data_IF_549361247681
#
_entry.id   IF_549361247681
#
_cell.length_a   1.000
_cell.length_b   1.000
_cell.length_c   1.000
_cell.angle_alpha   90.00
_cell.angle_beta   90.00
_cell.angle_gamma   90.00
#
_symmetry.space_group_name_H-M   'P 1'
#
loop_
_entity.id
_entity.type
_entity.pdbx_description
1 polymer ?
#
# COMPACT_ATOMS: atom_id res chain seq x y z
N UNK A 1 -0.10 -26.37 0.49
CA UNK A 1 0.30 -24.69 0.34
C UNK A 1 1.06 -24.71 -0.72
N UNK A 2 2.14 -26.09 -0.80
CA UNK A 2 3.57 -25.28 -1.83
C UNK A 2 3.11 -25.37 -3.16
N UNK A 3 2.03 -25.91 -3.47
CA UNK A 3 2.03 -25.58 -5.32
C UNK A 3 1.17 -24.07 -5.22
N UNK A 4 0.39 -23.70 -4.87
CA UNK A 4 0.25 -21.78 -4.74
C UNK A 4 1.52 -21.20 -4.59
N UNK A 5 2.26 -21.45 -3.43
CA UNK A 5 3.89 -20.83 -3.66
C UNK A 5 4.47 -21.10 -4.50
N UNK A 6 4.43 -21.64 -5.23
CA UNK A 6 5.61 -22.10 -6.20
C UNK A 6 4.73 -21.33 -7.38
N UNK A 7 3.57 -21.48 -7.76
CA UNK A 7 2.53 -20.81 -8.84
C UNK A 7 2.68 -19.30 -9.06
N UNK A 8 2.65 -18.73 -7.71
CA UNK A 8 2.63 -17.57 -7.26
C UNK A 8 4.13 -16.76 -7.60
N UNK A 9 5.23 -17.45 -7.05
CA UNK A 9 6.18 -17.19 -7.38
C UNK A 9 7.09 -16.96 -8.68
N UNK A 10 6.48 -17.99 -9.40
CA UNK A 10 6.91 -18.12 -10.94
C UNK A 10 5.74 -17.03 -11.84
N UNK A 11 4.45 -16.78 -11.22
CA UNK A 11 4.06 -15.88 -11.96
C UNK A 11 4.31 -14.36 -11.20
N UNK A 12 5.04 -13.76 -10.38
CA UNK A 12 5.34 -12.67 -10.21
C UNK A 12 6.97 -12.60 -10.05
N UNK A 13 7.89 -13.48 -10.43
CA UNK A 13 9.30 -13.77 -10.69
C UNK A 13 9.69 -12.22 -12.33
N UNK A 14 10.25 -11.10 -11.83
CA UNK A 14 11.00 -10.48 -12.84
C UNK A 14 11.67 -11.31 -13.91
N UNK A 15 11.12 -12.05 -14.93
CA UNK A 15 11.65 -12.93 -16.16
C UNK A 15 12.76 -11.88 -17.08
N UNK A 16 12.67 -10.60 -17.01
CA UNK A 16 13.37 -9.77 -17.97
C UNK A 16 14.75 -8.91 -17.01
N UNK A 17 14.55 -9.12 -15.25
CA UNK A 17 15.32 -8.29 -15.11
C UNK A 17 15.86 -7.40 -14.85
N UNK A 18 14.45 -6.43 -15.55
CA UNK A 18 13.86 -4.74 -15.63
C UNK A 18 13.72 -4.10 -14.43
N UNK A 19 13.05 -4.87 -14.14
CA UNK A 19 11.98 -4.23 -12.38
C UNK A 19 13.02 -3.28 -11.99
N UNK A 20 13.93 -4.02 -11.35
CA UNK A 20 15.66 -3.11 -10.67
C UNK A 20 16.47 -2.36 -11.17
N UNK A 21 16.86 -2.63 -12.27
CA UNK A 21 17.21 -1.37 -12.91
C UNK A 21 16.89 0.01 -13.18
N UNK A 22 17.83 0.71 -12.94
CA UNK A 22 17.41 2.32 -13.21
C UNK A 22 17.28 3.18 -15.03
N UNK A 23 18.33 1.78 -15.47
CA UNK A 23 18.87 2.37 -16.78
C UNK A 23 17.50 2.62 -17.70
N UNK A 24 16.42 1.81 -17.79
CA UNK A 24 15.68 1.68 -18.90
C UNK A 24 14.99 2.96 -18.54
N UNK A 25 14.55 3.65 -17.43
CA UNK A 25 13.90 4.56 -16.78
C UNK A 25 14.36 6.18 -16.60
N UNK A 26 16.01 5.42 -16.73
CA UNK A 26 16.66 7.10 -16.93
C UNK A 26 16.20 7.65 -18.81
N UNK A 27 16.52 6.24 -19.63
CA UNK A 27 15.81 7.54 -20.85
C UNK A 27 14.76 7.47 -21.27
N UNK A 28 13.95 6.69 -20.76
CA UNK A 28 12.74 7.38 -20.48
C UNK A 28 12.33 8.52 -19.85
N UNK A 29 12.29 8.83 -18.59
CA UNK A 29 12.30 10.15 -17.88
C UNK A 29 12.85 11.66 -18.56
N UNK A 30 14.27 10.88 -18.91
CA UNK A 30 14.49 12.04 -18.87
C UNK A 30 15.52 12.64 -17.34
N UNK A 31 16.90 13.66 -17.33
CA UNK A 31 17.15 14.43 -16.04
C UNK A 31 15.98 15.33 -16.13
N UNK A 32 14.79 14.86 -15.79
CA UNK A 32 13.50 16.46 -15.59
C UNK A 32 14.26 16.34 -13.66
N UNK A 33 14.83 17.39 -13.22
CA UNK A 33 15.12 17.98 -11.88
C UNK A 33 13.92 18.84 -11.69
N UNK A 34 13.36 19.37 -12.46
CA UNK A 34 12.14 20.72 -12.23
C UNK A 34 11.27 19.58 -11.37
N UNK A 35 10.82 20.32 -10.30
CA UNK A 35 9.45 19.42 -9.42
C UNK A 35 8.57 21.43 -9.27
N UNK A 36 7.75 20.98 -11.06
CA UNK A 36 6.73 21.82 -10.49
C UNK A 36 5.47 21.69 -10.16
N UNK A 37 5.59 20.63 -8.89
CA UNK A 37 4.11 20.35 -8.58
C UNK A 37 4.73 20.22 -6.89
N UNK A 38 5.74 20.18 -6.52
CA UNK A 38 5.80 20.49 -5.09
C UNK A 38 5.73 19.13 -3.83
N UNK A 39 5.72 18.43 -4.79
CA UNK A 39 5.11 16.80 -4.01
C UNK A 39 6.75 16.80 -3.08
N UNK A 40 7.37 17.19 -2.77
CA UNK A 40 8.61 16.81 -1.87
C UNK A 40 8.28 17.10 -0.28
N UNK A 41 6.99 18.19 0.12
CA UNK A 41 6.38 18.20 1.09
C UNK A 41 6.34 17.50 1.73
N UNK A 42 5.93 17.33 3.33
CA UNK A 42 5.85 15.59 4.15
C UNK A 42 3.92 15.84 4.07
N UNK A 43 4.02 14.61 4.56
CA UNK A 43 2.90 14.20 4.20
C UNK A 43 1.55 15.09 5.42
N UNK A 44 0.84 15.86 4.72
CA UNK A 44 -0.40 16.28 5.70
C UNK A 44 -1.32 15.72 6.51
N UNK A 45 -2.03 16.38 7.18
CA UNK A 45 -3.09 15.44 8.09
C UNK A 45 -4.80 15.91 6.55
N UNK A 46 -4.79 16.41 5.92
CA UNK A 46 -5.37 16.35 5.09
C UNK A 46 -5.12 15.20 3.72
N UNK A 47 -4.07 15.04 3.24
CA UNK A 47 -4.00 13.79 2.81
C UNK A 47 -4.60 12.67 3.28
N UNK A 48 -4.03 12.57 4.78
CA UNK A 48 -4.28 11.27 5.27
C UNK A 48 -5.61 11.32 5.56
N UNK A 49 -6.35 12.21 6.18
CA UNK A 49 -7.92 12.41 6.31
C UNK A 49 -8.43 11.70 4.76
N UNK A 50 -8.30 12.87 3.63
CA UNK A 50 -8.97 12.17 2.37
C UNK A 50 -8.79 10.83 1.92
N UNK A 51 -7.79 10.71 2.37
CA UNK A 51 -7.38 9.07 1.95
C UNK A 51 -7.91 7.81 2.74
N UNK A 52 -8.14 8.05 4.00
CA UNK A 52 -8.75 7.25 5.18
C UNK A 52 -10.66 7.29 4.86
N UNK A 53 -11.01 8.98 4.25
CA UNK A 53 -12.65 8.95 4.37
C UNK A 53 -13.03 7.89 2.61
N UNK A 54 -11.87 7.99 2.18
CA UNK A 54 -12.45 7.50 0.58
C UNK A 54 -11.57 6.05 0.67
N UNK A 55 -11.57 5.31 1.84
CA UNK A 55 -12.10 3.94 1.92
C UNK A 55 -12.77 3.52 2.22
N UNK A 56 -13.75 1.91 1.89
CA UNK A 56 -14.45 1.88 2.13
C UNK A 56 -14.54 0.70 3.58
N UNK A 57 -15.26 0.68 4.68
CA UNK A 57 -15.12 -0.34 5.59
C UNK A 57 -15.37 -1.57 5.15
N UNK A 58 -15.44 -2.69 6.10
CA UNK A 58 -15.46 -4.02 6.10
C UNK A 58 -14.71 -4.74 4.69
N UNK A 59 -13.64 -3.97 4.52
CA UNK A 59 -12.89 -4.82 3.18
C UNK A 59 -11.69 -5.47 4.74
N UNK A 60 -11.17 -6.63 3.83
CA UNK A 60 -10.06 -7.61 4.78
C UNK A 60 -9.14 -7.30 5.34
N UNK A 61 -8.21 -7.39 6.32
CA UNK A 61 -7.60 -6.14 6.44
C UNK A 61 -5.91 -7.46 6.10
N UNK A 62 -5.26 -6.62 6.31
CA UNK A 62 -3.62 -7.53 5.69
C UNK A 62 -2.78 -8.59 6.89
N UNK A 63 -1.65 -8.92 6.69
CA UNK A 63 -1.59 -9.73 7.46
C UNK A 63 -1.27 -9.32 8.70
N UNK A 64 -1.28 -8.10 8.94
CA UNK A 64 -0.80 -7.14 10.74
C UNK A 64 -2.24 -6.99 11.31
N UNK A 65 -3.54 -7.59 10.67
CA UNK A 65 -5.17 -7.75 11.03
C UNK A 65 -5.74 -6.85 11.53
N UNK A 66 -4.86 -5.44 10.63
CA UNK A 66 -5.76 -4.23 11.15
C UNK A 66 -6.78 -3.97 9.96
N UNK A 67 -7.98 -3.67 10.29
CA UNK A 67 -8.45 -3.37 9.33
C UNK A 67 -8.95 -2.02 9.05
N UNK A 68 -9.44 -0.78 8.11
CA UNK A 68 -9.94 0.35 8.07
C UNK A 68 -10.66 0.89 9.34
N UNK A 69 -11.70 0.42 9.50
CA UNK A 69 -12.65 0.47 11.10
C UNK A 69 -11.33 1.53 11.91
N UNK A 70 -10.67 0.31 12.26
CA UNK A 70 -9.62 0.82 13.07
C UNK A 70 -8.94 2.55 12.81
N UNK A 71 -8.52 2.67 11.78
CA UNK A 71 -7.84 3.72 11.56
C UNK A 71 -9.01 4.61 11.34
N UNK A 72 -10.22 4.64 10.89
CA UNK A 72 -11.33 5.59 10.66
C UNK A 72 -11.75 6.07 12.39
N UNK A 73 -11.65 4.86 13.61
CA UNK A 73 -11.74 5.65 15.00
C UNK A 73 -10.78 6.73 15.56
N UNK A 74 -9.43 6.63 14.58
CA UNK A 74 -8.45 7.53 14.91
C UNK A 74 -8.65 8.83 15.05
N UNK A 75 -9.99 9.25 14.33
CA UNK A 75 -10.53 10.19 13.83
C UNK A 75 -11.98 10.93 14.37
N UNK A 76 -11.77 12.12 15.11
CA UNK A 76 -13.09 12.64 15.70
C UNK A 76 -13.53 13.93 14.51
N UNK A 77 -14.97 13.70 14.55
CA UNK A 77 -15.38 14.74 13.76
C UNK A 77 -14.76 16.79 13.80
N UNK A 78 -13.79 16.46 15.10
CA UNK A 78 -13.22 17.54 15.17
C UNK A 78 -11.69 17.36 15.13
N UNK A 79 -11.24 16.72 14.10
CA UNK A 79 -9.97 16.31 14.02
C UNK A 79 -10.17 17.03 11.79
N UNK A 80 -10.56 18.13 11.85
CA UNK A 80 -10.69 18.36 10.69
C UNK A 80 -9.10 19.38 10.31
N UNK A 81 -8.51 19.85 10.82
CA UNK A 81 -7.40 20.94 10.61
C UNK A 81 -6.05 20.28 10.98
N UNK A 82 -6.18 19.72 12.08
CA UNK A 82 -4.99 18.63 12.98
C UNK A 82 -5.52 17.50 13.37
N UNK A 83 -4.51 16.59 13.60
CA UNK A 83 -4.93 15.05 14.69
C UNK A 83 -4.73 15.96 16.15
N UNK A 84 -5.94 15.59 16.65
CA UNK A 84 -6.66 15.93 17.96
C UNK A 84 -5.34 14.76 18.68
N UNK A 85 -6.21 13.22 18.67
CA UNK A 85 -6.06 12.28 19.69
C UNK A 85 -4.48 11.87 19.84
N UNK A 86 -3.83 11.17 20.79
CA UNK A 86 -2.72 11.19 20.43
C UNK A 86 -2.12 9.87 19.54
N UNK A 87 -3.31 9.54 19.22
CA UNK A 87 -2.99 7.93 18.33
C UNK A 87 -3.21 8.72 17.11
N UNK A 88 -3.71 9.65 16.16
CA UNK A 88 -3.84 10.14 15.22
C UNK A 88 -2.69 10.87 14.72
N UNK A 89 -2.12 11.72 16.03
CA UNK A 89 -0.49 12.59 16.04
C UNK A 89 0.29 11.34 15.60
N UNK A 90 -0.08 10.01 16.38
CA UNK A 90 1.23 9.13 16.46
C UNK A 90 1.22 8.44 14.37
N UNK A 91 -0.25 8.22 14.13
CA UNK A 91 -0.53 7.86 12.80
C UNK A 91 0.34 9.09 11.66
N UNK A 92 -0.28 10.24 11.89
CA UNK A 92 0.71 10.76 11.04
C UNK A 92 2.51 10.70 11.15
N UNK A 93 2.74 11.22 11.94
CA UNK A 93 4.41 11.09 12.31
C UNK A 93 4.59 9.98 12.11
N UNK A 94 4.07 8.65 12.15
CA UNK A 94 4.40 7.31 11.48
C UNK A 94 4.86 7.83 10.18
N UNK A 95 3.59 8.13 9.49
CA UNK A 95 3.37 8.60 7.87
C UNK A 95 4.39 9.63 7.44
N UNK A 96 5.18 10.40 8.10
CA UNK A 96 6.15 11.73 7.81
C UNK A 96 7.30 10.76 8.22
N UNK A 97 7.51 10.14 9.15
CA UNK A 97 8.83 9.57 9.12
C UNK A 97 9.33 8.62 7.86
N UNK A 98 8.78 7.01 7.78
CA UNK A 98 8.32 7.01 6.31
C UNK A 98 8.80 7.40 5.09
N UNK A 99 7.87 8.68 4.61
CA UNK A 99 8.43 9.73 3.91
C UNK A 99 9.57 10.02 3.85
N UNK A 100 9.84 10.60 4.63
CA UNK A 100 11.26 11.39 4.95
C UNK A 100 12.53 9.89 4.50
N UNK A 101 12.86 9.47 5.55
CA UNK A 101 13.64 8.04 5.53
C UNK A 101 13.73 7.36 4.40
N UNK A 102 12.25 7.41 3.30
CA UNK A 102 12.24 6.49 2.56
C UNK A 102 12.12 4.84 3.10
N UNK A 103 12.01 4.54 4.40
CA UNK A 103 11.66 3.52 4.93
C UNK A 103 10.27 2.93 5.33
N UNK A 104 10.40 1.39 4.63
CA UNK A 104 8.51 1.26 5.26
C UNK A 104 8.78 0.17 5.80
N UNK A 105 7.91 -0.40 7.02
CA UNK A 105 7.78 -0.87 8.52
C UNK A 105 8.27 -2.21 7.39
N UNK A 106 8.63 -3.50 7.67
CA UNK A 106 9.25 -4.94 7.31
C UNK A 106 7.19 -5.13 7.36
N UNK A 107 6.34 -5.19 8.33
CA UNK A 107 5.39 -5.60 8.20
C UNK A 107 4.28 -4.97 7.30
N UNK A 108 4.49 -4.08 6.89
CA UNK A 108 3.49 -3.19 5.40
C UNK A 108 4.32 -4.00 4.44
N UNK A 109 5.46 -4.02 4.09
CA UNK A 109 6.03 -4.70 3.10
C UNK A 109 5.82 -6.54 2.99
N UNK A 110 4.73 -6.70 3.78
CA UNK A 110 4.57 -8.24 3.82
C UNK A 110 2.86 -7.99 3.17
N UNK A 111 2.36 -9.10 2.37
CA UNK A 111 1.06 -8.91 1.87
C UNK A 111 0.88 -10.57 1.69
N UNK A 112 -0.38 -10.86 1.95
CA UNK A 112 -0.64 -12.22 2.17
C UNK A 112 -1.75 -12.61 0.66
N UNK A 113 -1.36 -13.96 0.02
CA UNK A 113 -1.81 -14.15 -1.85
C UNK A 113 -2.70 -15.20 -1.05
N UNK A 114 -4.37 -14.76 -1.24
CA UNK A 114 -5.46 -15.61 -1.27
C UNK A 114 -5.81 -15.95 -2.27
N UNK A 115 -6.21 -17.56 -2.93
CA UNK A 115 -6.56 -17.92 -3.42
C UNK A 115 -8.14 -17.78 -3.98
N UNK A 116 -8.81 -17.42 -4.90
CA UNK A 116 -10.06 -17.35 -5.15
C UNK A 116 -10.73 -17.75 -6.31
N UNK A 117 -11.41 -18.99 -6.48
CA UNK A 117 -11.78 -20.34 -7.65
C UNK A 117 -12.36 -19.00 -8.77
N UNK A 118 -12.23 -19.13 -9.99
CA UNK A 118 -13.04 -18.76 -10.62
C UNK A 118 -13.52 -19.71 -11.90
N UNK A 119 -14.28 -19.34 -12.65
CA UNK A 119 -15.41 -20.42 -13.76
C UNK A 119 -14.14 -21.30 -14.47
N UNK A 120 -14.42 -22.86 -14.23
CA UNK A 120 -13.96 -24.22 -15.18
C UNK A 120 -13.74 -24.75 -13.76
N UNK A 121 -12.37 -25.72 -14.58
CA UNK A 121 -12.33 -27.07 -13.62
C UNK A 121 -11.41 -26.55 -12.69
N UNK A 122 -12.06 -26.99 -11.26
CA UNK A 122 -11.22 -26.73 -10.21
C UNK A 122 -9.85 -27.28 -10.10
N UNK A 123 -9.31 -28.40 -10.88
CA UNK A 123 -8.08 -29.04 -10.78
C UNK A 123 -7.05 -28.23 -11.38
N UNK A 124 -7.50 -26.80 -12.22
CA UNK A 124 -6.25 -26.19 -13.01
C UNK A 124 -5.87 -24.92 -12.29
N UNK A 125 -4.88 -25.17 -12.05
CA UNK A 125 -4.19 -23.65 -11.12
C UNK A 125 -4.52 -22.18 -12.20
N UNK A 126 -4.74 -22.49 -13.25
CA UNK A 126 -5.29 -21.01 -13.70
C UNK A 126 -6.29 -20.72 -13.99
N UNK A 127 -7.14 -21.50 -13.53
CA UNK A 127 -8.89 -21.34 -12.70
C UNK A 127 -8.95 -20.56 -11.43
N UNK A 128 -7.63 -20.02 -10.58
CA UNK A 128 -7.63 -19.26 -9.28
C UNK A 128 -7.42 -17.65 -9.80
N UNK A 129 -8.30 -17.34 -8.82
CA UNK A 129 -7.07 -15.46 -8.65
C UNK A 129 -6.75 -15.53 -7.77
N UNK A 130 -5.19 -14.91 -7.50
CA UNK A 130 -4.41 -15.02 -6.75
C UNK A 130 -5.08 -12.64 -6.20
N UNK A 131 -5.42 -13.07 -4.94
CA UNK A 131 -5.61 -11.44 -4.84
C UNK A 131 -4.82 -11.40 -3.32
N UNK A 132 -4.16 -10.10 -3.28
CA UNK A 132 -3.34 -9.85 -2.23
C UNK A 132 -4.00 -8.52 -1.24
N UNK A 133 -3.89 -9.56 -0.38
CA UNK A 133 -3.99 -8.79 1.01
C UNK A 133 -3.08 -7.92 1.45
N UNK A 134 -3.07 -6.30 0.76
CA UNK A 134 -2.05 -5.59 1.61
C UNK A 134 -2.46 -4.74 2.77
N UNK A 135 -1.77 -4.42 4.21
CA UNK A 135 -1.68 -3.68 5.40
C UNK A 135 -2.60 -2.50 4.99
N UNK A 136 -3.58 -2.02 5.75
CA UNK A 136 -4.14 -1.32 5.29
C UNK A 136 -3.25 0.52 5.90
N UNK A 137 -2.63 0.02 6.54
CA UNK A 137 -1.28 1.22 6.40
C UNK A 137 -0.83 1.48 5.78
N UNK A 138 -0.10 0.67 4.47
CA UNK A 138 0.43 0.71 3.44
C UNK A 138 -0.96 0.86 2.13
N UNK A 139 -1.77 1.04 2.29
CA UNK A 139 -2.83 1.66 0.92
C UNK A 139 -2.75 2.77 1.52
N UNK A 140 -2.73 3.03 2.84
CA UNK A 140 -3.03 4.54 2.84
C UNK A 140 -1.95 5.31 2.42
N UNK A 141 -0.63 5.04 2.87
CA UNK A 141 0.35 5.26 2.29
C UNK A 141 0.82 5.17 0.41
N UNK A 142 0.29 4.62 -0.18
CA UNK A 142 0.23 4.35 -1.38
C UNK A 142 -0.90 5.64 -2.36
N UNK A 143 -1.83 5.49 -1.73
CA UNK A 143 -2.95 6.49 -1.64
C UNK A 143 -2.46 7.69 -1.78
N UNK A 144 -1.60 8.15 -0.61
CA UNK A 144 -0.81 9.41 -0.92
C UNK A 144 -0.27 9.92 -2.03
N UNK A 145 0.68 8.80 -2.13
CA UNK A 145 1.99 9.10 -2.90
C UNK A 145 1.28 8.64 -4.57
N UNK A 146 0.27 8.19 -4.58
CA UNK A 146 -0.20 7.84 -5.81
C UNK A 146 -1.84 8.03 -6.20
#
# INVERSE_FOLDING_TARGET
>A
MQWWSRFYKALSSDSTGNSRKPDPWIEVIGNKMDNPLDINQDISWDEVRMVLMSLALHKAPGGDGLEVGWYKVLFNDYDFYCPESPMAKALLNLLQIIWRSGKIPKIWNITEIVTIPKKGDPQLLDNYRGIALIPVGMKILVRIII
#
